data_IF_288619325138
#
_entry.id   IF_288619325138
#
_cell.length_a   1.000
_cell.length_b   1.000
_cell.length_c   1.000
_cell.angle_alpha   90.00
_cell.angle_beta   90.00
_cell.angle_gamma   90.00
#
_symmetry.space_group_name_H-M   'P 1'
#
loop_
_entity.id
_entity.type
_entity.pdbx_description
1 polymer ?
#
# COMPACT_ATOMS: atom_id res chain seq x y z
N UNK A 1 -81.31 -18.70 16.24
CA UNK A 1 -80.12 -19.31 15.32
C UNK A 1 -78.79 -18.12 15.52
N UNK A 2 -77.23 -18.69 15.46
CA UNK A 2 -76.58 -17.75 14.83
C UNK A 2 -75.85 -18.32 14.50
N UNK A 3 -75.31 -17.16 13.34
CA UNK A 3 -74.55 -17.07 12.38
C UNK A 3 -73.05 -16.75 12.44
N UNK A 4 -71.86 -17.06 12.09
CA UNK A 4 -70.46 -16.66 11.90
C UNK A 4 -69.79 -16.34 11.17
N UNK A 5 -70.27 -15.24 10.42
CA UNK A 5 -69.20 -14.46 9.32
C UNK A 5 -67.48 -14.65 9.67
N UNK A 6 -66.66 -14.50 8.15
CA UNK A 6 -65.00 -14.04 8.46
C UNK A 6 -65.78 -12.58 7.92
N UNK A 7 -65.11 -11.62 8.10
CA UNK A 7 -64.92 -10.29 7.66
C UNK A 7 -63.28 -10.31 7.70
N UNK A 8 -62.44 -10.32 6.48
CA UNK A 8 -61.50 -9.77 6.02
C UNK A 8 -60.70 -8.35 6.10
N UNK A 9 -59.99 -8.04 6.87
CA UNK A 9 -59.49 -6.57 6.63
C UNK A 9 -58.39 -6.31 6.69
N UNK A 10 -58.13 -5.37 5.69
CA UNK A 10 -57.07 -5.06 4.84
C UNK A 10 -56.65 -3.61 5.61
N UNK A 11 -55.69 -3.59 6.28
CA UNK A 11 -55.05 -2.44 6.62
C UNK A 11 -53.64 -2.13 6.14
N UNK A 12 -53.56 -0.55 5.27
CA UNK A 12 -53.10 0.25 4.64
C UNK A 12 -51.80 0.55 5.78
N UNK A 13 -50.35 0.06 5.72
CA UNK A 13 -49.56 0.34 6.57
C UNK A 13 -48.66 1.20 5.58
N UNK A 14 -48.33 2.60 5.55
CA UNK A 14 -47.71 3.49 5.16
C UNK A 14 -45.70 3.22 6.03
N UNK A 15 -45.22 2.43 4.99
CA UNK A 15 -43.52 2.00 5.28
C UNK A 15 -43.07 2.71 4.26
N UNK A 16 -42.43 3.75 5.26
CA UNK A 16 -40.89 4.27 4.49
C UNK A 16 -39.64 3.21 4.83
N UNK A 17 -39.20 3.10 3.41
CA UNK A 17 -38.07 2.12 3.01
C UNK A 17 -36.90 3.07 3.61
N UNK A 18 -35.75 2.85 4.57
CA UNK A 18 -34.93 3.48 4.86
C UNK A 18 -33.41 2.49 4.20
N UNK A 19 -32.38 2.87 3.98
CA UNK A 19 -31.12 2.24 3.46
C UNK A 19 -31.00 1.87 4.90
N UNK A 20 -30.48 0.37 4.66
CA UNK A 20 -29.75 -0.38 6.18
C UNK A 20 -28.84 0.25 6.09
N UNK A 21 -28.12 1.25 7.17
CA UNK A 21 -26.74 1.77 7.52
C UNK A 21 -27.20 2.99 7.37
N UNK A 22 -26.13 4.12 8.68
CA UNK A 22 -26.09 5.30 8.16
C UNK A 22 -25.07 5.04 7.17
N UNK A 23 -24.88 6.31 6.15
CA UNK A 23 -23.10 6.80 5.77
C UNK A 23 -22.14 6.52 5.91
N UNK A 24 -21.02 5.75 5.61
CA UNK A 24 -19.86 5.56 6.60
C UNK A 24 -19.20 5.94 5.54
N UNK A 25 -18.53 7.42 5.85
CA UNK A 25 -17.16 8.08 4.68
C UNK A 25 -16.15 7.17 5.06
N UNK A 26 -15.56 6.61 3.57
CA UNK A 26 -14.12 5.98 3.72
C UNK A 26 -12.78 6.96 4.02
N UNK A 27 -12.29 7.13 4.57
CA UNK A 27 -11.29 7.68 4.72
C UNK A 27 -9.73 7.23 3.89
N UNK A 28 -9.25 8.17 3.64
CA UNK A 28 -7.32 7.79 3.42
C UNK A 28 -6.78 7.33 4.64
N UNK A 29 -5.96 6.42 4.71
CA UNK A 29 -4.95 6.41 5.93
C UNK A 29 -4.27 6.87 6.28
N UNK A 30 -3.38 7.45 4.85
CA UNK A 30 -2.03 8.25 4.41
C UNK A 30 -2.69 9.81 3.79
N UNK A 31 -2.04 10.69 4.26
CA UNK A 31 -1.73 11.93 2.89
C UNK A 31 -1.25 11.28 1.82
N UNK A 32 -1.44 11.76 0.44
CA UNK A 32 -0.59 11.40 -0.72
C UNK A 32 -1.47 12.02 -1.84
N UNK A 33 -1.02 11.93 -3.09
CA UNK A 33 -1.26 12.34 -4.52
C UNK A 33 -2.03 11.39 -4.75
N UNK A 34 -3.57 11.41 -5.08
CA UNK A 34 -4.43 10.82 -5.57
C UNK A 34 -3.95 10.32 -7.18
N UNK A 35 -3.83 9.21 -7.94
CA UNK A 35 -3.40 8.97 -8.83
C UNK A 35 -4.24 8.42 -9.90
N UNK A 36 -5.36 8.30 -9.12
CA UNK A 36 -6.88 7.55 -9.88
C UNK A 36 -7.78 7.11 -8.31
N UNK A 37 -8.99 7.39 -9.22
CA UNK A 37 -10.24 6.63 -8.68
C UNK A 37 -11.29 5.43 -9.46
N UNK A 38 -10.51 4.29 -9.35
CA UNK A 38 -11.23 3.22 -10.45
C UNK A 38 -12.99 2.85 -10.38
N UNK A 39 -13.11 3.74 -9.67
CA UNK A 39 -14.85 3.65 -9.32
C UNK A 39 -15.94 4.48 -9.50
N UNK A 40 -17.37 4.15 -10.10
CA UNK A 40 -18.27 5.00 -10.24
C UNK A 40 -19.21 5.53 -9.10
N UNK A 41 -20.07 6.60 -9.38
CA UNK A 41 -21.26 6.54 -8.12
C UNK A 41 -21.98 5.79 -8.37
N UNK A 42 -22.39 5.25 -7.35
CA UNK A 42 -23.71 4.07 -6.95
C UNK A 42 -23.15 2.64 -7.84
N UNK A 43 -21.89 2.74 -7.88
CA UNK A 43 -21.40 1.31 -8.05
C UNK A 43 -21.05 0.22 -6.66
N UNK A 44 -21.53 -1.09 -7.16
CA UNK A 44 -21.81 -1.73 -6.21
C UNK A 44 -19.98 -2.47 -5.63
N UNK A 45 -19.88 -2.25 -4.72
CA UNK A 45 -18.25 -2.69 -4.22
C UNK A 45 -17.88 -3.72 -3.68
N UNK A 46 -17.13 -4.81 -3.34
CA UNK A 46 -16.87 -5.65 -2.72
C UNK A 46 -15.99 -5.25 -1.57
N UNK A 47 -15.82 -6.12 -0.57
CA UNK A 47 -14.41 -5.84 0.48
C UNK A 47 -13.32 -6.31 -0.34
N UNK A 48 -12.39 -5.10 0.17
CA UNK A 48 -11.25 -5.35 -0.73
C UNK A 48 -10.88 -5.10 -2.15
N UNK A 49 -12.30 -4.45 -2.67
CA UNK A 49 -12.17 -3.84 -4.39
C UNK A 49 -11.28 -2.14 -3.44
N UNK A 50 -10.44 -1.74 -4.48
CA UNK A 50 -9.68 -0.88 -4.45
C UNK A 50 -10.58 0.26 -5.17
N UNK A 51 -10.38 1.41 -4.58
CA UNK A 51 -11.71 2.42 -4.53
C UNK A 51 -10.78 4.07 -4.64
N UNK A 52 -9.36 3.95 -4.05
CA UNK A 52 -8.64 5.04 -4.62
C UNK A 52 -7.30 4.67 -4.64
N UNK A 53 -6.55 5.16 -5.51
CA UNK A 53 -4.61 4.62 -5.96
C UNK A 53 -4.29 6.04 -5.72
N UNK A 54 -3.01 5.41 -4.52
CA UNK A 54 -2.15 6.85 -4.66
C UNK A 54 -0.62 6.71 -5.27
N UNK A 55 -0.21 7.38 -5.55
CA UNK A 55 1.11 7.92 -6.45
C UNK A 55 2.07 7.32 -5.63
N UNK A 56 2.74 6.84 -5.94
CA UNK A 56 4.04 5.60 -5.30
C UNK A 56 5.18 6.39 -5.72
N UNK A 57 5.15 8.08 -6.39
CA UNK A 57 6.46 7.95 -6.58
C UNK A 57 7.29 9.36 -5.68
N UNK A 58 6.78 9.29 -4.46
CA UNK A 58 7.38 10.12 -3.22
C UNK A 58 8.47 8.50 -2.48
N UNK A 59 7.87 7.36 -3.06
CA UNK A 59 8.71 6.60 -2.59
C UNK A 59 9.97 5.89 -3.20
N UNK A 60 9.66 5.76 -4.80
CA UNK A 60 10.76 5.30 -5.66
C UNK A 60 12.59 6.23 -5.47
N UNK A 61 11.98 7.44 -5.44
CA UNK A 61 13.45 8.59 -5.11
C UNK A 61 14.21 8.26 -4.05
N UNK A 62 13.23 8.26 -2.76
CA UNK A 62 14.08 7.40 -1.67
C UNK A 62 14.43 5.71 -1.76
N UNK A 63 14.58 5.44 -2.27
CA UNK A 63 14.77 4.04 -2.32
C UNK A 63 16.18 4.16 -3.57
N UNK A 64 16.35 4.77 -4.46
CA UNK A 64 16.95 5.12 -5.19
C UNK A 64 18.20 5.95 -4.77
N UNK A 65 17.92 6.52 -3.93
CA UNK A 65 19.19 7.29 -3.21
C UNK A 65 19.73 6.87 -1.80
N UNK A 66 19.05 5.64 -1.36
CA UNK A 66 19.67 4.70 -0.68
C UNK A 66 20.44 3.55 -1.52
N UNK A 67 20.30 3.01 -2.34
CA UNK A 67 20.75 2.06 -3.47
C UNK A 67 22.13 2.99 -3.20
N UNK A 68 22.07 3.79 -4.17
CA UNK A 68 23.01 4.67 -4.70
C UNK A 68 24.23 5.10 -3.44
N UNK A 69 23.66 5.42 -1.93
CA UNK A 69 24.57 5.98 -1.01
C UNK A 69 25.47 3.66 -0.80
N UNK A 70 24.64 2.89 -1.14
CA UNK A 70 25.20 1.51 -0.49
C UNK A 70 25.80 1.01 -1.22
N UNK A 71 26.19 1.79 -2.93
CA UNK A 71 26.48 1.13 -3.85
C UNK A 71 28.38 1.84 -3.79
N UNK A 72 28.36 3.00 -3.51
CA UNK A 72 29.42 3.85 -3.30
C UNK A 72 30.30 3.49 -1.71
N UNK A 73 30.15 3.18 -0.97
CA UNK A 73 30.15 2.36 0.23
C UNK A 73 30.82 0.98 -0.14
N UNK A 74 30.10 0.90 -0.58
CA UNK A 74 30.82 -0.99 -0.92
C UNK A 74 31.81 -1.02 -1.79
N UNK A 75 31.59 0.11 -3.04
CA UNK A 75 32.88 0.53 -3.78
C UNK A 75 34.43 0.82 -2.71
N UNK A 76 34.09 1.71 -2.03
CA UNK A 76 35.10 2.34 -1.38
C UNK A 76 36.19 1.22 -0.39
N UNK A 77 35.13 0.30 0.16
CA UNK A 77 35.81 -1.22 1.00
C UNK A 77 36.15 -2.01 0.03
N UNK A 78 35.80 -2.34 -1.25
CA UNK A 78 36.86 -2.59 -1.88
C UNK A 78 37.78 -2.25 -2.41
N UNK A 79 38.00 -1.27 -2.79
CA UNK A 79 39.26 -0.39 -3.11
C UNK A 79 40.02 -0.71 -1.98
N UNK A 80 39.74 0.00 -1.03
CA UNK A 80 40.65 -0.23 0.34
C UNK A 80 40.65 -1.55 0.44
N UNK A 81 40.30 -2.27 0.48
CA UNK A 81 40.86 -4.22 0.61
C UNK A 81 41.58 -4.46 -0.33
N UNK A 82 41.78 -4.14 -1.55
CA UNK A 82 42.40 -4.24 -3.00
C UNK A 82 43.97 -3.52 -2.35
N UNK A 83 43.72 -2.07 -1.70
CA UNK A 83 44.97 -1.18 -1.38
C UNK A 83 45.83 -2.09 -0.67
N UNK A 84 45.01 -2.95 0.70
CA UNK A 84 45.55 -3.73 1.50
C UNK A 84 46.34 -4.93 1.45
N UNK A 85 45.36 -6.11 0.58
CA UNK A 85 46.17 -6.58 -0.35
C UNK A 85 47.66 -6.70 -0.95
N UNK A 86 47.21 -6.07 -2.00
CA UNK A 86 48.43 -4.96 -2.66
C UNK A 86 50.02 -4.99 -1.71
N UNK A 87 49.41 -3.98 -0.91
CA UNK A 87 50.13 -4.01 0.49
C UNK A 87 50.92 -5.23 1.06
N UNK A 88 50.32 -6.55 1.35
CA UNK A 88 50.92 -7.70 2.12
C UNK A 88 51.65 -8.26 0.89
N UNK A 89 51.20 -8.30 0.04
CA UNK A 89 51.86 -9.15 -1.73
C UNK A 89 52.96 -8.36 -1.28
N UNK A 90 53.63 -6.79 -1.61
CA UNK A 90 54.62 -6.38 -1.63
C UNK A 90 55.76 -5.96 -0.64
N UNK A 91 54.91 -6.35 0.33
CA UNK A 91 55.85 -6.46 1.94
C UNK A 91 56.31 -8.30 1.72
N UNK A 92 55.29 -9.10 1.40
CA UNK A 92 56.13 -10.48 1.39
C UNK A 92 57.04 -10.88 0.06
N UNK A 93 56.96 -10.24 -0.79
CA UNK A 93 57.60 -10.01 -1.59
C UNK A 93 59.16 -9.42 -1.57
N UNK A 94 59.27 -8.56 -0.21
CA UNK A 94 60.38 -8.37 -0.10
C UNK A 94 61.23 -8.84 1.12
N UNK A 95 60.32 -9.63 1.91
CA UNK A 95 60.97 -10.55 2.89
C UNK A 95 61.36 -11.77 2.10
N UNK A 96 60.89 -12.64 1.11
CA UNK A 96 61.29 -13.53 0.60
C UNK A 96 62.33 -13.25 -0.35
N UNK A 97 63.41 -12.06 -0.38
CA UNK A 97 64.20 -11.52 -1.04
C UNK A 97 65.36 -11.52 -0.15
N UNK A 98 65.02 -11.62 1.05
CA UNK A 98 66.57 -11.94 1.93
C UNK A 98 66.93 -13.28 1.71
#
# INVERSE_FOLDING_TARGET
>A
YAVVARIDEVVIARGELKGMGAERPIKAPVSGVVSGIPVTEGELVTPGQVLIQFDPEVNTERLRSLGRQKELESRRLKEEIQAFEAREDSLQAKLNSL
#
